data_IF_087805792612
#
_entry.id   IF_087805792612
#
_cell.length_a   1.000
_cell.length_b   1.000
_cell.length_c   1.000
_cell.angle_alpha   90.00
_cell.angle_beta   90.00
_cell.angle_gamma   90.00
#
_symmetry.space_group_name_H-M   'P 1'
#
loop_
_entity.id
_entity.type
_entity.pdbx_description
1 polymer ?
#
# COMPACT_ATOMS: atom_id res chain seq x y z
N UNK A 1 3.05 23.46 -6.21
CA UNK A 1 2.44 22.61 -6.13
C UNK A 1 1.86 21.93 -5.81
N UNK A 2 0.87 20.85 -7.13
CA UNK A 2 -0.27 20.33 -7.31
C UNK A 2 0.07 19.15 -6.55
N UNK A 3 -1.06 18.16 -5.47
CA UNK A 3 -1.25 17.35 -5.35
C UNK A 3 -2.53 16.74 -5.57
N UNK A 4 -2.07 15.51 -6.25
CA UNK A 4 -3.22 14.81 -6.68
C UNK A 4 -3.76 13.84 -5.65
N UNK A 5 -5.02 13.54 -4.98
CA UNK A 5 -5.46 12.82 -4.33
C UNK A 5 -6.38 11.26 -4.97
N UNK A 6 -5.76 10.57 -5.04
CA UNK A 6 -6.26 8.98 -5.10
C UNK A 6 -6.63 8.95 -3.64
N UNK A 7 -8.27 8.31 -3.63
CA UNK A 7 -8.92 7.94 -2.39
C UNK A 7 -9.43 6.86 -2.23
N UNK A 8 -10.23 5.94 -1.33
CA UNK A 8 -10.36 4.27 -1.56
C UNK A 8 -9.53 3.42 -2.36
N UNK A 9 -8.40 4.11 -2.65
CA UNK A 9 -7.13 2.89 -3.19
C UNK A 9 -6.96 1.69 -2.55
N UNK A 10 -7.38 0.64 -3.32
CA UNK A 10 -6.78 -0.54 -2.27
C UNK A 10 -5.57 -1.26 -2.65
N UNK A 11 -4.30 -1.09 -1.35
CA UNK A 11 -3.41 -1.46 -1.06
C UNK A 11 -3.17 -3.21 -0.46
N UNK A 12 -2.72 -3.92 -1.77
CA UNK A 12 -2.90 -5.46 -1.30
C UNK A 12 -1.68 -5.84 -1.10
N UNK A 13 -1.68 -7.33 -0.28
CA UNK A 13 -0.45 -8.46 -0.20
C UNK A 13 0.02 -8.61 0.86
N UNK A 14 -1.16 -8.59 2.48
CA UNK A 14 -0.53 -8.91 3.34
C UNK A 14 -0.02 -10.19 3.10
N UNK A 15 -0.96 -11.10 2.76
CA UNK A 15 -1.11 -12.55 2.87
C UNK A 15 0.81 -12.86 2.34
N UNK A 16 1.56 -12.16 1.18
CA UNK A 16 3.01 -12.44 0.81
C UNK A 16 3.89 -11.77 2.06
N UNK A 17 3.35 -10.53 2.57
CA UNK A 17 4.41 -9.59 3.20
C UNK A 17 3.99 -10.11 4.91
N UNK A 18 3.00 -10.06 5.18
CA UNK A 18 2.40 -10.55 6.88
C UNK A 18 2.75 -8.83 7.81
N UNK A 19 3.19 -8.03 6.66
CA UNK A 19 3.32 -6.74 7.83
C UNK A 19 2.62 -5.99 7.66
N UNK A 20 1.80 -5.63 9.23
CA UNK A 20 0.74 -4.85 8.99
C UNK A 20 0.77 -2.81 8.82
N UNK A 21 0.57 -2.47 8.10
CA UNK A 21 0.78 -0.87 8.00
C UNK A 21 0.69 -0.10 8.88
N UNK A 22 1.77 0.93 9.74
CA UNK A 22 1.84 1.65 10.56
C UNK A 22 0.50 2.51 10.59
N UNK A 23 0.07 3.27 12.13
CA UNK A 23 -1.13 3.74 12.10
C UNK A 23 -1.56 5.03 11.25
N UNK A 24 -2.54 5.25 11.05
CA UNK A 24 -2.92 7.02 10.20
C UNK A 24 -1.58 8.17 10.89
N UNK A 25 -1.40 8.73 9.95
CA UNK A 25 -0.28 10.42 10.03
C UNK A 25 0.75 9.63 9.69
N UNK A 26 1.18 8.35 9.17
CA UNK A 26 2.47 7.65 8.93
C UNK A 26 2.25 7.96 6.95
N UNK A 27 3.46 8.35 6.68
CA UNK A 27 3.50 8.26 4.85
C UNK A 27 4.14 7.20 4.36
N UNK A 28 3.73 5.90 3.84
CA UNK A 28 4.15 5.04 3.51
C UNK A 28 4.78 5.12 1.55
N UNK A 29 6.67 5.12 1.41
CA UNK A 29 6.16 5.60 0.22
C UNK A 29 6.78 4.70 -0.43
N UNK A 30 6.21 4.85 -2.05
CA UNK A 30 5.76 3.90 -3.33
C UNK A 30 7.03 3.41 -4.02
N UNK A 31 7.64 2.43 -4.37
CA UNK A 31 8.45 2.20 -5.21
C UNK A 31 7.85 0.97 -6.29
N UNK A 32 9.38 1.18 -7.38
CA UNK A 32 8.96 0.16 -8.45
C UNK A 32 9.31 -1.42 -8.15
N UNK A 33 8.72 -2.59 -8.11
CA UNK A 33 9.24 -4.27 -8.03
C UNK A 33 9.29 -4.66 -8.69
N UNK A 34 10.90 -4.59 -9.04
CA UNK A 34 11.64 -4.96 -10.54
C UNK A 34 11.65 -6.13 -10.26
N UNK A 35 11.17 -7.55 -11.41
CA UNK A 35 11.32 -8.63 -11.45
C UNK A 35 10.28 -9.43 -10.95
N UNK A 36 8.95 -8.85 -10.68
CA UNK A 36 8.07 -9.65 -10.04
C UNK A 36 6.70 -10.25 -11.30
N UNK A 37 7.16 -11.73 -11.08
CA UNK A 37 6.47 -12.65 -12.06
C UNK A 37 5.47 -12.66 -12.66
N UNK A 38 4.29 -11.49 -11.40
CA UNK A 38 2.97 -11.89 -11.86
C UNK A 38 2.23 -10.47 -12.93
N UNK A 39 2.89 -8.92 -12.55
CA UNK A 39 3.01 -7.90 -12.67
C UNK A 39 4.02 -7.07 -13.14
N UNK A 40 4.41 -6.62 -14.38
CA UNK A 40 5.73 -6.40 -14.40
C UNK A 40 5.60 -4.89 -13.94
N UNK A 41 4.39 -3.82 -14.00
CA UNK A 41 4.65 -2.82 -13.72
C UNK A 41 4.00 -2.91 -12.03
N UNK A 42 4.28 -3.81 -11.02
CA UNK A 42 4.32 -3.97 -9.95
C UNK A 42 4.91 -2.66 -8.93
N UNK A 43 4.35 -1.98 -7.89
CA UNK A 43 4.81 -0.76 -7.34
C UNK A 43 4.73 -1.23 -5.83
N UNK A 44 5.54 -1.58 -4.85
CA UNK A 44 5.57 -1.99 -3.52
C UNK A 44 5.59 -0.54 -2.89
N UNK A 45 4.51 -0.77 -1.48
CA UNK A 45 4.64 -0.30 -0.54
C UNK A 45 5.09 -0.08 0.74
N UNK A 46 5.78 0.83 1.62
CA UNK A 46 6.92 0.64 2.65
C UNK A 46 6.33 0.65 3.59
N UNK A 47 6.84 0.53 4.83
CA UNK A 47 6.93 1.20 5.98
C UNK A 47 8.40 2.03 5.76
N UNK A 48 8.19 3.29 6.03
CA UNK A 48 9.36 4.60 6.26
C UNK A 48 10.60 3.80 7.21
N UNK A 49 12.03 4.17 6.44
CA UNK A 49 12.77 4.14 7.93
C UNK A 49 12.69 4.80 8.85
N UNK A 50 13.43 3.90 9.95
CA UNK A 50 13.50 4.98 11.48
C UNK A 50 13.56 6.42 11.65
N UNK A 51 14.71 6.62 10.57
CA UNK A 51 15.01 7.88 10.71
C UNK A 51 14.19 9.11 10.03
N UNK A 52 13.19 8.70 9.14
CA UNK A 52 12.25 9.12 8.50
C UNK A 52 10.68 9.12 9.46
N UNK A 53 10.52 8.10 10.31
CA UNK A 53 9.49 8.23 10.99
C UNK A 53 9.85 8.85 12.54
N UNK A 54 8.65 9.64 12.58
CA UNK A 54 8.62 10.15 13.89
C UNK A 54 8.60 9.69 15.51
N UNK A 55 9.53 9.78 16.28
CA UNK A 55 10.12 9.23 17.42
C UNK A 55 9.17 8.80 18.47
N UNK A 56 7.64 9.74 18.11
CA UNK A 56 6.51 9.51 19.01
C UNK A 56 5.80 8.09 18.37
N UNK A 57 5.66 7.56 17.19
CA UNK A 57 5.50 6.97 16.46
C UNK A 57 6.05 5.40 17.00
N UNK A 58 7.09 5.35 16.96
CA UNK A 58 8.25 4.40 17.06
C UNK A 58 7.97 3.26 17.46
N UNK A 59 6.60 3.44 19.04
CA UNK A 59 6.79 2.97 19.99
C UNK A 59 5.03 1.70 19.97
N UNK A 60 4.52 3.15 18.55
CA UNK A 60 2.61 2.28 18.31
C UNK A 60 3.03 0.97 17.78
N UNK A 61 1.84 0.60 18.03
CA UNK A 61 1.46 -0.95 17.88
C UNK A 61 0.76 -1.00 16.28
N UNK A 62 1.38 -1.91 15.83
CA UNK A 62 0.46 -2.22 14.10
C UNK A 62 0.46 -3.34 14.40
N UNK A 63 0.58 -4.64 14.96
CA UNK A 63 -0.19 -5.92 15.35
C UNK A 63 -0.23 -6.65 16.87
N UNK A 64 -1.08 -5.69 17.64
CA UNK A 64 -1.34 -6.55 18.93
C UNK A 64 -1.12 -8.32 18.81
N UNK A 65 -1.23 -8.99 18.02
CA UNK A 65 -1.10 -10.38 18.20
C UNK A 65 0.03 -11.25 18.21
N UNK A 66 1.08 -10.11 17.40
CA UNK A 66 2.41 -10.59 17.22
C UNK A 66 3.38 -9.60 18.13
N UNK A 67 2.78 -8.47 18.99
CA UNK A 67 3.85 -7.51 19.57
C UNK A 67 4.70 -6.58 18.67
N UNK A 68 3.70 -6.64 17.59
CA UNK A 68 4.64 -5.43 16.12
C UNK A 68 4.46 -4.01 16.52
N UNK A 69 5.73 -3.20 16.26
CA UNK A 69 5.33 -2.39 16.41
C UNK A 69 6.38 -1.44 15.05
N UNK A 70 5.75 -0.47 14.71
CA UNK A 70 6.59 0.39 14.03
C UNK A 70 8.39 0.96 13.60
N UNK A 71 8.86 0.49 15.00
CA UNK A 71 10.28 0.55 15.11
C UNK A 71 10.69 -1.32 14.81
N UNK A 72 10.00 -2.22 14.65
CA UNK A 72 10.46 -3.54 14.27
C UNK A 72 9.98 -3.68 13.11
N UNK A 73 8.99 -3.10 12.35
CA UNK A 73 8.66 -3.30 11.11
C UNK A 73 9.19 -2.07 10.05
N UNK A 74 9.95 -1.24 10.19
CA UNK A 74 10.76 0.12 9.54
C UNK A 74 11.41 -0.64 8.11
N UNK A 75 11.58 -0.05 7.68
CA UNK A 75 12.15 -0.43 5.87
C UNK A 75 11.65 -1.60 5.48
N UNK A 76 10.34 -2.44 5.62
CA UNK A 76 9.72 -3.55 5.31
C UNK A 76 8.59 -3.29 4.45
N UNK A 77 8.42 -4.49 3.37
CA UNK A 77 6.90 -4.32 2.45
C UNK A 77 6.06 -4.35 3.21
N UNK A 78 5.39 -3.70 3.10
CA UNK A 78 3.65 -3.87 3.55
C UNK A 78 2.42 -4.37 2.76
N UNK A 79 2.99 -4.00 1.55
CA UNK A 79 1.85 -4.33 0.37
C UNK A 79 2.37 -3.84 -0.64
N UNK A 80 1.45 -4.01 -2.12
CA UNK A 80 1.37 -3.38 -3.04
C UNK A 80 0.22 -2.65 -3.48
N UNK A 81 0.23 -1.84 -4.84
CA UNK A 81 -0.49 -0.86 -5.41
C UNK A 81 -1.14 -1.94 -6.23
N UNK A 82 -2.65 -1.62 -6.49
CA UNK A 82 -3.47 -2.56 -6.90
C UNK A 82 -3.31 -2.94 -8.43
N UNK A 83 -3.37 -3.61 -8.91
CA UNK A 83 -3.33 -3.56 -10.28
C UNK A 83 -4.07 -3.04 -11.69
N UNK A 84 -5.09 -2.34 -11.61
CA UNK A 84 -5.81 -1.65 -11.76
C UNK A 84 -4.91 -0.19 -12.16
N UNK A 85 -4.07 0.48 -10.96
CA UNK A 85 -3.15 1.36 -10.29
C UNK A 85 -1.11 1.10 -11.16
N UNK A 86 -1.31 -0.35 -11.29
CA UNK A 86 0.22 -0.66 -11.08
C UNK A 86 1.02 0.37 -12.00
N UNK A 87 0.27 0.00 -13.72
CA UNK A 87 0.98 0.82 -14.61
C UNK A 87 1.04 2.12 -14.63
N UNK A 88 0.06 2.88 -14.35
CA UNK A 88 0.28 4.29 -14.07
C UNK A 88 1.34 5.08 -12.93
N UNK A 89 1.15 4.14 -12.10
CA UNK A 89 2.18 4.61 -11.00
C UNK A 89 3.73 4.29 -11.20
N UNK A 90 3.55 3.23 -11.77
CA UNK A 90 4.82 2.86 -12.40
C UNK A 90 5.81 3.82 -13.51
N UNK A 91 4.75 3.72 -14.51
CA UNK A 91 5.04 5.50 -14.85
C UNK A 91 5.69 6.77 -14.72
N UNK A 92 4.62 6.92 -13.35
CA UNK A 92 4.67 8.18 -12.75
C UNK A 92 5.93 8.05 -12.04
N UNK A 93 6.47 6.82 -11.03
CA UNK A 93 7.70 6.61 -10.59
C UNK A 93 9.24 6.41 -11.39
N UNK A 94 8.52 6.74 -12.77
CA UNK A 94 9.75 6.82 -13.66
C UNK A 94 9.75 8.62 -14.16
N UNK A 95 8.63 9.09 -13.95
CA UNK A 95 9.02 10.73 -14.20
C UNK A 95 9.64 11.71 -13.93
N UNK A 96 10.64 12.63 -14.04
CA UNK A 96 10.85 13.90 -13.39
C UNK A 96 10.23 15.18 -13.08
N UNK A 97 8.82 14.79 -13.46
CA UNK A 97 7.37 15.58 -12.92
C UNK A 97 6.76 15.14 -11.96
N UNK A 98 7.25 13.89 -11.28
CA UNK A 98 6.73 13.07 -9.80
C UNK A 98 7.87 13.25 -8.97
N UNK A 99 7.66 14.06 -7.60
CA UNK A 99 9.27 14.09 -6.64
C UNK A 99 8.92 12.59 -5.65
N UNK A 100 7.50 12.33 -5.61
CA UNK A 100 7.38 11.04 -4.70
C UNK A 100 5.90 10.68 -5.11
N UNK A 101 5.53 9.51 -4.74
CA UNK A 101 4.24 8.93 -4.03
C UNK A 101 4.20 8.44 -2.76
N UNK A 102 3.26 8.88 -2.24
CA UNK A 102 3.55 8.53 -0.65
C UNK A 102 1.73 7.79 -0.52
N UNK A 103 1.39 6.64 0.47
CA UNK A 103 0.17 6.12 0.79
C UNK A 103 -0.32 6.50 1.97
N UNK A 104 -1.09 6.86 2.73
CA UNK A 104 -1.68 7.11 4.17
C UNK A 104 -2.94 6.41 4.20
N UNK A 105 -2.77 4.93 5.81
CA UNK A 105 -3.60 4.61 5.93
C UNK A 105 -4.60 5.13 6.62
N UNK A 106 -6.35 5.59 6.37
CA UNK A 106 -6.79 6.00 6.82
C UNK A 106 -7.98 4.88 7.45
N UNK A 107 -8.16 3.58 7.23
CA UNK A 107 -8.97 3.22 8.12
C UNK A 107 -8.66 2.27 8.67
N UNK A 108 -9.21 1.29 9.41
CA UNK A 108 -9.00 0.18 9.87
C UNK A 108 -8.98 -1.08 8.59
N UNK A 109 -7.85 -1.82 8.62
CA UNK A 109 -7.81 -2.99 7.85
C UNK A 109 -8.84 -3.91 7.48
N UNK A 110 -9.91 -3.90 6.19
CA UNK A 110 -11.18 -5.05 5.98
C UNK A 110 -11.18 -6.25 4.95
N UNK A 111 -11.81 -6.99 5.19
CA UNK A 111 -11.27 -8.61 4.48
C UNK A 111 -11.63 -8.45 3.15
N UNK A 112 -11.01 -9.05 1.92
CA UNK A 112 -10.89 -8.40 0.74
C UNK A 112 -12.18 -9.76 -0.13
N UNK A 113 -13.06 -10.39 0.56
CA UNK A 113 -13.66 -11.70 -0.37
C UNK A 113 -15.09 -11.81 0.52
N UNK A 114 -16.20 -11.99 -0.42
CA UNK A 114 -17.71 -12.70 0.09
C UNK A 114 -18.39 -13.39 -1.07
N UNK A 115 -19.03 -14.03 -0.70
CA UNK A 115 -19.57 -14.74 1.16
C UNK A 115 -19.42 -15.98 0.92
N UNK A 116 -19.27 -16.69 2.14
CA UNK A 116 -18.94 -18.25 2.57
C UNK A 116 -19.80 -19.13 3.33
N UNK A 117 -20.09 -19.96 3.21
CA UNK A 117 -20.28 -21.41 3.63
C UNK A 117 -19.61 -21.71 5.37
N UNK A 118 -20.05 -22.26 6.14
CA UNK A 118 -19.83 -22.82 7.20
C UNK A 118 -18.67 -23.60 7.02
N UNK A 119 -17.57 -23.53 7.78
CA UNK A 119 -16.23 -24.57 8.07
C UNK A 119 -16.32 -26.11 8.15
N UNK A 120 -16.00 -26.53 7.86
CA UNK A 120 -16.46 -28.26 8.05
C UNK A 120 -15.81 -29.42 8.31
N UNK A 121 -14.32 -29.04 7.98
CA UNK A 121 -13.16 -30.15 8.93
C UNK A 121 -12.16 -29.91 8.68
N UNK A 122 -10.97 -30.12 9.73
CA UNK A 122 -9.89 -29.61 10.02
C UNK A 122 -8.89 -30.32 9.04
N UNK A 123 -7.75 -29.56 8.44
CA UNK A 123 -6.65 -30.06 7.38
C UNK A 123 -6.07 -29.47 6.55
N UNK A 124 -7.79 -27.96 6.34
CA UNK A 124 -7.03 -26.92 5.35
C UNK A 124 -6.28 -25.94 5.80
N UNK A 125 -5.60 -25.54 4.67
CA UNK A 125 -4.38 -24.37 4.81
C UNK A 125 -4.90 -22.68 5.66
N UNK A 126 -4.03 -22.44 6.68
CA UNK A 126 -4.79 -21.50 7.80
C UNK A 126 -4.07 -19.97 6.81
N UNK A 127 -5.42 -19.73 6.11
CA UNK A 127 -5.80 -18.22 5.72
C UNK A 127 -6.26 -17.06 6.80
N UNK A 128 -5.04 -16.45 6.98
CA UNK A 128 -5.53 -15.30 8.32
C UNK A 128 -6.52 -14.58 8.04
N UNK A 129 -7.64 -14.43 8.63
CA UNK A 129 -7.82 -13.24 9.38
C UNK A 129 -7.57 -11.54 9.18
N UNK A 130 -7.05 -11.48 8.04
CA UNK A 130 -6.46 -10.16 7.80
C UNK A 130 -8.04 -9.49 6.99
N UNK A 131 -8.60 -8.43 7.86
CA UNK A 131 -9.58 -7.44 7.40
C UNK A 131 -8.07 -6.60 7.05
N UNK A 132 -8.11 -5.88 5.76
CA UNK A 132 -7.52 -5.17 4.73
C UNK A 132 -8.45 -3.91 3.60
N UNK A 133 -8.87 -3.48 3.71
CA UNK A 133 -9.40 -2.42 3.27
C UNK A 133 -8.68 -0.85 3.43
N UNK A 134 -7.29 -0.78 2.86
CA UNK A 134 -7.21 0.39 2.99
C UNK A 134 -7.36 1.67 2.08
N UNK A 135 -8.49 2.47 2.66
CA UNK A 135 -8.33 3.38 2.14
C UNK A 135 -7.26 4.50 2.02
N UNK A 136 -6.17 4.11 1.03
CA UNK A 136 -4.70 5.11 0.82
C UNK A 136 -5.58 6.12 0.47
N UNK A 137 -4.58 7.21 0.89
CA UNK A 137 -4.70 8.75 0.63
C UNK A 137 -3.56 8.61 -0.35
N UNK A 138 -3.47 9.05 -1.46
CA UNK A 138 -2.56 8.86 -2.68
C UNK A 138 -2.37 9.77 -2.72
N UNK A 139 -0.70 10.69 -2.34
CA UNK A 139 -0.14 12.03 -2.75
C UNK A 139 0.73 11.78 -3.81
N UNK A 140 0.35 12.27 -4.33
CA UNK A 140 1.47 12.53 -6.31
C UNK A 140 1.42 14.21 -6.06
N UNK A 141 3.01 14.61 -5.76
CA UNK A 141 3.61 15.80 -5.73
C UNK A 141 4.08 15.82 -6.97
N UNK A 142 2.98 17.01 -7.92
CA UNK A 142 3.83 17.06 -9.63
C UNK A 142 3.03 18.98 -10.13
N UNK A 143 4.02 18.86 -10.80
CA UNK A 143 4.36 20.37 -11.62
C UNK A 143 3.72 19.82 -13.06
N UNK A 144 2.69 19.58 -13.04
CA UNK A 144 2.33 20.10 -14.12
C UNK A 144 1.39 20.86 -15.06
N UNK A 145 1.21 20.66 -16.84
CA UNK A 145 0.19 20.59 -17.61
C UNK A 145 0.25 19.51 -18.23
N UNK A 146 -0.66 19.18 -18.48
CA UNK A 146 -0.57 17.84 -20.01
C UNK A 146 -0.10 16.57 -20.20
N UNK A 147 -0.76 15.45 -19.22
CA UNK A 147 -0.89 14.22 -20.10
C UNK A 147 -2.17 13.85 -19.53
N UNK A 148 -3.01 13.69 -19.42
CA UNK A 148 -4.09 13.39 -19.16
C UNK A 148 -5.10 13.98 -20.56
N UNK A 149 -5.03 13.24 -21.62
CA UNK A 149 -6.03 13.55 -22.59
C UNK A 149 -5.74 12.32 -23.75
N UNK A 150 -6.21 10.91 -23.10
CA UNK A 150 -5.77 9.91 -24.06
C UNK A 150 -6.60 8.55 -23.19
N UNK A 151 -8.31 8.80 -23.25
CA UNK A 151 -8.78 7.80 -23.98
C UNK A 151 -10.50 8.29 -23.61
N UNK A 152 -11.04 8.99 -25.23
CA UNK A 152 -11.97 9.13 -25.57
C UNK A 152 -11.56 9.15 -27.12
N UNK A 153 -13.03 8.26 -27.97
CA UNK A 153 -12.48 7.99 -29.33
C UNK A 153 -11.78 7.18 -29.19
N UNK A 154 -12.22 5.47 -29.48
CA UNK A 154 -11.36 4.81 -29.63
C UNK A 154 -12.82 3.19 -30.45
#
# INVERSE_FOLDING_TARGET
>A
MHIIVIENALIKGYHKFQIRPPPPALLLPVTKEYGNRHDPHACLVWVPEIEKTPSSLWNHETDETCGERVRTINGLPTGRVPKGLSSCFYELLGSNNVERIECEQTGIPCKSFSPWPHYQSPGGGVVISCITEYKSKVIINESWKSVCRCRENG
#
